data_IF_707546101268
#
_entry.id   IF_707546101268
#
_cell.length_a   1.000
_cell.length_b   1.000
_cell.length_c   1.000
_cell.angle_alpha   90.00
_cell.angle_beta   90.00
_cell.angle_gamma   90.00
#
_symmetry.space_group_name_H-M   'P 1'
#
loop_
_entity.id
_entity.type
_entity.pdbx_description
1 polymer ?
#
# COMPACT_ATOMS: atom_id res chain seq x y z
N UNK A 1 52.20 -7.14 -1.07
CA UNK A 1 51.63 -6.91 -2.72
C UNK A 1 51.80 -7.96 -3.37
N UNK A 2 50.11 -8.46 -3.63
CA UNK A 2 49.91 -9.49 -4.45
C UNK A 2 48.93 -9.27 -4.83
N UNK A 3 48.65 -8.29 -5.44
CA UNK A 3 47.38 -8.02 -6.17
C UNK A 3 47.56 -7.53 -7.74
N UNK A 4 48.63 -7.39 -7.98
CA UNK A 4 49.35 -6.95 -9.30
C UNK A 4 49.66 -7.91 -10.46
N UNK A 5 48.89 -9.10 -10.14
CA UNK A 5 48.81 -10.61 -11.16
C UNK A 5 47.56 -10.78 -11.17
N UNK A 6 46.53 -10.16 -10.96
CA UNK A 6 45.06 -9.68 -11.35
C UNK A 6 44.74 -9.87 -12.74
N UNK A 7 44.56 -10.99 -13.45
CA UNK A 7 44.53 -10.92 -15.24
C UNK A 7 43.26 -9.49 -15.64
N UNK A 8 43.63 -8.74 -16.20
CA UNK A 8 43.32 -7.59 -16.21
C UNK A 8 41.48 -8.04 -16.93
N UNK A 9 41.48 -9.61 -17.53
CA UNK A 9 39.98 -9.76 -17.64
C UNK A 9 38.88 -10.01 -16.33
N UNK A 10 40.16 -10.39 -15.51
CA UNK A 10 39.21 -10.97 -13.91
C UNK A 10 38.88 -10.04 -13.49
N UNK A 11 40.02 -8.18 -13.28
CA UNK A 11 39.38 -7.49 -12.80
C UNK A 11 38.20 -6.82 -13.29
N UNK A 12 38.05 -6.72 -14.73
CA UNK A 12 36.88 -5.92 -15.74
C UNK A 12 35.62 -7.03 -15.23
N UNK A 13 35.57 -8.43 -15.01
CA UNK A 13 34.57 -9.30 -14.91
C UNK A 13 34.29 -8.56 -13.61
N UNK A 14 35.09 -8.93 -12.09
CA UNK A 14 34.64 -8.31 -10.47
C UNK A 14 34.09 -6.83 -10.95
N UNK A 15 34.17 -5.41 -11.81
CA UNK A 15 33.83 -4.39 -11.99
C UNK A 15 32.26 -4.65 -12.58
N UNK A 16 32.14 -5.36 -13.54
CA UNK A 16 30.96 -5.87 -14.27
C UNK A 16 30.12 -6.27 -13.14
N UNK A 17 30.37 -7.48 -12.10
CA UNK A 17 29.70 -8.16 -11.40
C UNK A 17 29.02 -6.90 -10.49
N UNK A 18 30.31 -6.16 -9.96
CA UNK A 18 29.96 -5.02 -9.04
C UNK A 18 28.97 -4.04 -9.34
N UNK A 19 29.03 -3.95 -10.75
CA UNK A 19 28.01 -2.96 -11.73
C UNK A 19 26.92 -3.30 -11.72
N UNK A 20 26.53 -4.55 -11.96
CA UNK A 20 25.41 -5.53 -12.04
C UNK A 20 24.60 -5.50 -10.56
N UNK A 21 25.31 -5.60 -9.50
CA UNK A 21 24.53 -5.66 -8.10
C UNK A 21 24.19 -4.40 -7.58
N UNK A 22 24.89 -3.02 -8.14
CA UNK A 22 24.39 -1.58 -8.06
C UNK A 22 23.19 -1.04 -8.22
N UNK A 23 22.86 -1.97 -9.95
CA UNK A 23 21.76 -1.19 -10.58
C UNK A 23 20.42 -2.35 -10.38
N UNK A 24 20.71 -3.48 -10.14
CA UNK A 24 19.66 -4.21 -8.99
C UNK A 24 18.88 -4.12 -7.55
N UNK A 25 20.17 -3.11 -7.31
CA UNK A 25 19.49 -2.73 -5.50
C UNK A 25 18.41 -1.43 -5.61
N UNK A 26 18.57 -0.64 -7.06
CA UNK A 26 17.23 0.73 -6.43
C UNK A 26 15.87 0.45 -7.13
N UNK A 27 16.10 -0.66 -8.02
CA UNK A 27 14.51 -1.60 -8.74
C UNK A 27 13.65 -1.61 -7.72
N UNK A 28 13.73 -2.51 -6.91
CA UNK A 28 12.26 -2.10 -5.51
C UNK A 28 12.05 -1.21 -4.88
N UNK A 29 11.41 -0.63 -5.95
CA UNK A 29 10.00 0.25 -5.67
C UNK A 29 9.17 0.01 -4.92
N UNK A 30 9.19 -0.38 -3.75
CA UNK A 30 8.11 -0.84 -2.88
C UNK A 30 7.74 -0.09 -2.33
N UNK A 31 6.83 0.96 -2.95
CA UNK A 31 5.85 2.02 -3.10
C UNK A 31 4.72 1.41 -1.80
N UNK A 32 4.98 1.59 -0.81
CA UNK A 32 3.88 1.14 0.40
C UNK A 32 3.15 0.78 0.12
N UNK A 33 1.77 0.00 0.95
CA UNK A 33 0.46 0.35 0.54
C UNK A 33 -0.28 1.41 0.56
N UNK A 34 -1.22 1.50 -0.04
CA UNK A 34 -1.82 3.34 -0.31
C UNK A 34 -2.90 3.08 0.95
N UNK A 35 -3.01 4.04 2.12
CA UNK A 35 -3.97 3.98 3.73
C UNK A 35 -4.68 4.49 2.77
N UNK A 36 -5.87 3.70 3.28
CA UNK A 36 -7.57 4.55 2.74
C UNK A 36 -8.37 4.03 4.22
N UNK A 37 -9.22 5.52 3.84
CA UNK A 37 -10.25 5.58 4.81
C UNK A 37 -12.44 5.35 4.11
N UNK A 38 -12.68 4.64 4.44
CA UNK A 38 -13.75 4.09 3.77
C UNK A 38 -14.83 4.65 4.63
N UNK A 39 -15.02 5.79 3.82
CA UNK A 39 -16.33 6.78 4.97
C UNK A 39 -17.73 6.21 5.09
N UNK A 40 -18.22 6.29 6.73
CA UNK A 40 -19.49 5.49 6.72
C UNK A 40 -20.50 5.63 6.07
N UNK A 41 -21.49 4.84 5.25
CA UNK A 41 -22.71 5.41 4.84
C UNK A 41 -23.94 4.99 5.18
N UNK A 42 -24.66 5.52 4.99
CA UNK A 42 -26.41 5.23 5.59
C UNK A 42 -27.14 4.31 4.37
N UNK A 43 -27.65 2.59 5.10
CA UNK A 43 -28.57 2.75 4.69
C UNK A 43 -30.40 3.27 4.56
N UNK A 44 -31.30 3.71 3.58
CA UNK A 44 -32.15 4.02 3.87
C UNK A 44 -33.40 3.01 3.92
N UNK A 45 -33.48 2.17 4.85
CA UNK A 45 -34.49 1.60 4.73
C UNK A 45 -35.39 1.31 6.11
N UNK A 46 -36.75 1.24 6.14
CA UNK A 46 -38.08 0.92 6.94
C UNK A 46 -37.34 -0.15 7.86
N UNK A 47 -36.47 -1.18 7.92
CA UNK A 47 -35.97 -2.20 8.85
C UNK A 47 -34.32 -1.95 9.18
N UNK A 48 -34.05 -2.19 10.23
CA UNK A 48 -33.03 -2.56 10.67
C UNK A 48 -31.48 -3.10 9.66
N UNK A 49 -31.05 -2.85 8.78
CA UNK A 49 -29.81 -3.22 8.10
C UNK A 49 -28.67 -3.08 8.45
N UNK A 50 -28.62 -2.72 9.61
CA UNK A 50 -27.15 -2.75 10.26
C UNK A 50 -25.92 -3.98 9.57
N UNK A 51 -26.77 -4.98 9.76
CA UNK A 51 -25.94 -6.33 9.30
C UNK A 51 -25.44 -6.57 7.90
N UNK A 52 -26.31 -6.08 6.65
CA UNK A 52 -26.25 -5.64 5.44
C UNK A 52 -25.45 -4.66 5.14
N UNK A 53 -25.37 -3.29 6.18
CA UNK A 53 -24.41 -1.87 6.09
C UNK A 53 -22.79 -3.09 6.41
N UNK A 54 -22.74 -3.35 7.07
CA UNK A 54 -21.33 -4.27 7.61
C UNK A 54 -20.73 -5.31 6.54
N UNK A 55 -21.61 -6.04 5.97
CA UNK A 55 -21.41 -7.05 5.14
C UNK A 55 -21.01 -6.49 4.01
N UNK A 56 -21.33 -5.74 3.44
CA UNK A 56 -21.41 -4.45 2.29
C UNK A 56 -19.87 -4.18 2.27
N UNK A 57 -19.44 -3.42 3.44
CA UNK A 57 -18.29 -2.42 3.99
C UNK A 57 -17.02 -3.63 4.07
N UNK A 58 -17.68 -5.44 4.76
CA UNK A 58 -16.50 -6.30 4.38
C UNK A 58 -16.57 -6.58 3.11
N UNK A 59 -17.01 -6.92 2.40
CA UNK A 59 -16.91 -6.90 0.74
C UNK A 59 -16.12 -5.83 0.10
N UNK A 60 -16.40 -4.82 0.60
CA UNK A 60 -15.52 -3.35 0.12
C UNK A 60 -14.19 -3.17 0.65
N UNK A 61 -13.95 -3.44 1.42
CA UNK A 61 -12.32 -3.84 2.35
C UNK A 61 -11.56 -4.54 1.72
N UNK A 62 -11.96 -6.02 1.68
CA UNK A 62 -11.48 -7.35 1.08
C UNK A 62 -11.28 -6.85 -0.47
N UNK A 63 -12.11 -5.91 -1.37
CA UNK A 63 -11.54 -5.94 -2.71
C UNK A 63 -10.77 -5.06 -2.59
N UNK A 64 -10.38 -4.20 -1.87
CA UNK A 64 -9.85 -2.66 -1.61
C UNK A 64 -8.45 -3.06 -1.52
N UNK A 65 -8.16 -4.22 -0.13
CA UNK A 65 -6.97 -4.38 0.19
C UNK A 65 -6.47 -5.55 -0.35
N UNK A 66 -6.77 -5.88 -1.58
CA UNK A 66 -6.29 -7.20 -2.47
C UNK A 66 -5.28 -6.68 -3.48
N UNK A 67 -3.87 -7.88 -3.06
CA UNK A 67 -2.61 -7.60 -3.35
C UNK A 67 -1.99 -7.13 -3.02
N UNK A 68 -2.27 -6.41 -1.48
CA UNK A 68 -1.48 -5.88 -0.65
C UNK A 68 -1.09 -4.69 -1.09
N UNK A 69 -1.86 -3.61 -1.81
CA UNK A 69 -1.96 -2.65 -2.48
C UNK A 69 -2.10 -1.39 -1.48
N UNK A 70 -3.19 -1.55 -1.11
CA UNK A 70 -4.29 -1.08 -0.35
C UNK A 70 -4.04 -1.51 1.12
N UNK A 71 -4.67 0.08 2.40
CA UNK A 71 -4.54 -0.66 3.85
C UNK A 71 -5.70 0.16 3.81
N UNK A 72 -6.81 -0.78 4.59
CA UNK A 72 -8.01 0.23 4.64
C UNK A 72 -8.36 0.66 6.37
N UNK A 73 -7.69 1.42 6.50
CA UNK A 73 -8.36 1.87 8.20
C UNK A 73 -9.55 1.12 8.42
N UNK A 74 -9.34 1.30 9.72
CA UNK A 74 -10.73 0.81 10.32
C UNK A 74 -12.02 1.78 10.15
N UNK A 75 -13.37 1.04 10.41
CA UNK A 75 -14.26 1.60 10.36
C UNK A 75 -14.51 3.04 12.07
N UNK A 76 -14.06 2.26 12.74
CA UNK A 76 -14.69 2.63 13.92
C UNK A 76 -13.36 4.08 14.10
N UNK A 77 -12.21 3.93 13.67
CA UNK A 77 -11.52 5.07 13.85
C UNK A 77 -11.61 6.13 12.74
N UNK A 78 -12.28 5.71 11.72
CA UNK A 78 -12.47 6.73 10.72
C UNK A 78 -14.15 7.65 11.18
N UNK A 79 -14.79 6.92 11.86
CA UNK A 79 -15.90 7.42 12.72
C UNK A 79 -15.42 8.47 13.44
N UNK A 80 -14.51 7.88 14.52
CA UNK A 80 -14.22 8.79 15.37
C UNK A 80 -13.42 10.53 14.52
N UNK A 81 -12.69 10.19 13.27
CA UNK A 81 -12.28 11.59 12.59
C UNK A 81 -13.39 11.90 12.08
N UNK A 82 -14.61 11.41 11.37
CA UNK A 82 -15.42 12.13 10.79
C UNK A 82 -16.33 12.95 11.91
N UNK A 83 -16.23 12.74 13.07
CA UNK A 83 -17.20 13.76 14.32
C UNK A 83 -16.21 14.67 15.16
N UNK A 84 -14.97 14.98 14.69
CA UNK A 84 -13.73 16.15 14.15
C UNK A 84 -13.89 16.50 12.78
N UNK A 85 -14.57 16.24 12.08
CA UNK A 85 -14.14 16.70 10.36
C UNK A 85 -15.56 17.53 10.50
N UNK A 86 -15.09 18.69 10.32
CA UNK A 86 -16.27 20.13 10.16
C UNK A 86 -16.83 20.59 8.50
N UNK A 87 -16.06 20.06 7.49
CA UNK A 87 -16.60 20.52 6.11
C UNK A 87 -17.32 19.08 5.42
N UNK A 88 -17.69 19.39 4.38
CA UNK A 88 -18.72 18.60 3.54
C UNK A 88 -18.11 17.70 2.76
N UNK A 89 -18.24 16.36 2.62
CA UNK A 89 -17.72 15.53 1.85
C UNK A 89 -18.67 15.29 1.01
N UNK A 90 -18.05 15.97 -0.08
CA UNK A 90 -18.93 16.20 -1.45
C UNK A 90 -17.60 15.62 -2.36
N UNK A 91 -18.09 14.15 -4.24
CA UNK A 91 -17.58 14.44 -4.51
C UNK A 91 -16.89 15.95 -5.63
N UNK A 92 -16.17 16.26 -5.73
CA UNK A 92 -15.66 17.64 -5.85
C UNK A 92 -16.03 17.54 -7.62
#
# INVERSE_FOLDING_TARGET
MKILFYDKSKLCFIMLIFFITAIGASAFDAAGPIRVAVIPFKINAEKDLTFLKDGIFDMFAFHLSREGRVEVINREDTEKMLESFSGTLNEV
#
